data_IF_198525114228
#
_entry.id   IF_198525114228
#
_cell.length_a   1.000
_cell.length_b   1.000
_cell.length_c   1.000
_cell.angle_alpha   90.00
_cell.angle_beta   90.00
_cell.angle_gamma   90.00
#
_symmetry.space_group_name_H-M   'P 1'
#
loop_
_entity.id
_entity.type
_entity.pdbx_description
1 polymer ?
#
# COMPACT_ATOMS: atom_id res chain seq x y z
N UNK A 1 -11.90 9.73 -8.81
CA UNK A 1 -12.81 9.65 -8.27
C UNK A 1 -12.81 8.21 -7.80
N UNK A 2 -11.59 8.28 -6.65
CA UNK A 2 -11.20 7.35 -6.05
C UNK A 2 -11.62 7.32 -4.16
N UNK A 3 -12.77 8.11 -3.75
CA UNK A 3 -13.36 8.23 -2.69
C UNK A 3 -13.69 7.28 -2.04
N UNK A 4 -14.63 6.59 -2.69
CA UNK A 4 -15.64 5.15 -2.14
C UNK A 4 -15.19 3.46 -1.64
N UNK A 5 -14.29 3.57 -2.76
CA UNK A 5 -13.53 2.17 -2.00
C UNK A 5 -13.17 2.26 -1.08
N UNK A 6 -12.14 2.96 -0.68
CA UNK A 6 -11.13 3.31 0.18
C UNK A 6 -11.96 3.16 1.84
N UNK A 7 -13.15 4.51 1.70
CA UNK A 7 -14.20 4.17 2.87
C UNK A 7 -14.94 3.34 3.65
N UNK A 8 -15.00 2.30 1.97
CA UNK A 8 -16.29 1.24 2.57
C UNK A 8 -14.95 0.14 3.34
N UNK A 9 -13.82 -0.25 2.81
CA UNK A 9 -12.53 -0.91 3.14
C UNK A 9 -12.82 -0.29 4.56
N UNK A 10 -12.30 0.92 4.71
CA UNK A 10 -11.96 1.17 6.15
C UNK A 10 -13.44 0.80 7.32
N UNK A 11 -14.41 1.15 6.83
CA UNK A 11 -16.06 0.94 7.27
C UNK A 11 -15.76 -0.90 7.32
N UNK A 12 -15.62 -1.65 6.41
CA UNK A 12 -15.01 -2.88 6.67
C UNK A 12 -13.94 -3.94 7.73
N UNK A 13 -13.08 -3.26 7.65
CA UNK A 13 -12.14 -3.13 8.65
C UNK A 13 -12.20 -2.60 10.24
N UNK A 14 -13.34 -2.18 10.75
CA UNK A 14 -13.76 -1.79 11.66
C UNK A 14 -12.43 -0.81 12.21
N UNK A 15 -12.29 0.10 11.61
CA UNK A 15 -11.64 0.89 12.15
C UNK A 15 -11.94 1.79 12.74
N UNK A 16 -12.26 2.59 13.85
CA UNK A 16 -12.47 3.30 14.54
C UNK A 16 -12.77 5.03 14.08
N UNK A 17 -11.67 5.17 13.30
CA UNK A 17 -11.54 6.89 12.75
C UNK A 17 -10.63 6.44 11.17
N UNK A 18 -10.85 7.40 10.47
CA UNK A 18 -10.18 7.48 9.34
C UNK A 18 -8.89 7.78 9.46
N UNK A 19 -8.68 7.92 10.70
CA UNK A 19 -6.78 8.41 11.21
C UNK A 19 -6.30 6.80 11.25
N UNK A 20 -7.18 6.10 11.81
CA UNK A 20 -6.85 5.13 12.33
C UNK A 20 -6.43 4.31 10.57
N UNK A 21 -7.12 4.16 10.00
CA UNK A 21 -7.05 3.26 8.79
C UNK A 21 -5.54 4.08 8.17
N UNK A 22 -5.83 5.27 8.38
CA UNK A 22 -4.47 6.13 7.48
C UNK A 22 -3.28 5.51 8.47
N UNK A 23 -2.99 5.16 9.88
CA UNK A 23 -1.72 4.48 10.40
C UNK A 23 -1.41 3.57 9.69
N UNK A 24 -2.65 2.43 9.34
CA UNK A 24 -2.76 1.86 8.98
C UNK A 24 -1.81 1.45 7.00
N UNK A 25 -2.23 2.49 6.82
CA UNK A 25 -2.21 2.52 5.17
C UNK A 25 -0.27 2.95 5.92
N UNK A 26 -0.41 3.94 6.42
CA UNK A 26 1.00 4.43 6.95
C UNK A 26 2.30 2.76 6.92
N UNK A 27 1.62 2.60 8.00
CA UNK A 27 2.36 1.20 8.29
C UNK A 27 2.37 -0.11 7.03
N UNK A 28 1.67 -0.16 6.61
CA UNK A 28 2.12 -1.23 5.45
C UNK A 28 2.82 -0.67 4.13
N UNK A 29 2.81 0.61 3.72
CA UNK A 29 3.75 1.38 3.11
C UNK A 29 4.97 1.11 3.76
N UNK A 30 5.68 1.77 4.88
CA UNK A 30 6.40 1.64 5.36
C UNK A 30 6.96 0.03 4.95
N UNK A 31 5.92 -0.83 5.90
CA UNK A 31 6.43 -2.15 5.18
C UNK A 31 6.78 -2.89 3.93
N UNK A 32 5.95 -2.36 3.07
CA UNK A 32 6.53 -2.36 1.99
C UNK A 32 7.36 -1.70 1.06
N UNK A 33 8.53 -0.94 1.62
CA UNK A 33 9.69 -0.12 1.38
C UNK A 33 10.67 -1.27 1.18
N UNK A 34 10.82 -2.22 2.15
CA UNK A 34 11.77 -3.01 1.98
C UNK A 34 11.36 -4.37 0.96
N UNK A 35 10.27 -4.18 0.32
CA UNK A 35 9.55 -5.39 -0.50
C UNK A 35 11.09 -5.60 -1.33
N UNK A 36 11.82 -4.82 -2.23
CA UNK A 36 12.38 -5.24 -3.14
C UNK A 36 13.72 -6.53 -2.59
N UNK A 37 14.43 -5.57 -1.55
CA UNK A 37 15.57 -6.56 -1.05
C UNK A 37 15.29 -7.59 -0.43
N UNK A 38 13.79 -7.55 0.39
CA UNK A 38 13.25 -8.90 0.74
C UNK A 38 13.19 -10.15 0.11
N UNK A 39 12.51 -9.72 -1.01
CA UNK A 39 12.24 -10.48 -2.70
C UNK A 39 13.88 -11.14 -2.85
N UNK A 40 14.25 -10.32 -3.53
CA UNK A 40 15.90 -10.77 -4.04
C UNK A 40 16.15 -11.28 -2.87
N UNK A 41 16.32 -11.48 -1.56
CA UNK A 41 17.13 -12.36 -0.48
C UNK A 41 16.41 -13.83 -0.53
N UNK A 42 14.58 -13.88 -0.79
CA UNK A 42 14.34 -15.00 -0.84
C UNK A 42 14.37 -15.50 -2.42
N UNK A 43 15.28 -15.19 -3.16
CA UNK A 43 15.77 -16.05 -4.74
C UNK A 43 14.48 -15.28 -5.67
N UNK A 44 13.34 -14.55 -5.63
CA UNK A 44 12.60 -14.26 -6.30
C UNK A 44 13.41 -13.61 -7.51
N UNK A 45 12.91 -13.57 -8.91
CA UNK A 45 13.45 -13.31 -10.08
C UNK A 45 13.19 -11.86 -10.43
N UNK A 46 14.74 -11.04 -10.54
CA UNK A 46 14.67 -9.73 -10.78
C UNK A 46 13.55 -8.99 -11.44
N UNK A 47 13.47 -9.72 -12.70
CA UNK A 47 12.23 -10.07 -13.23
C UNK A 47 10.85 -9.57 -12.91
N UNK A 48 10.54 -10.28 -11.92
CA UNK A 48 9.36 -10.55 -11.08
C UNK A 48 9.71 -9.81 -9.75
N UNK A 49 10.50 -9.18 -9.81
CA UNK A 49 10.66 -7.75 -8.50
C UNK A 49 10.23 -6.72 -8.91
N UNK A 50 10.68 -6.24 -10.20
CA UNK A 50 10.47 -5.18 -10.99
C UNK A 50 9.28 -5.22 -11.25
N UNK A 51 8.62 -6.44 -11.60
CA UNK A 51 6.66 -6.16 -12.14
C UNK A 51 6.23 -5.81 -10.55
N UNK A 52 5.82 -6.59 -9.91
CA UNK A 52 5.45 -6.03 -8.20
C UNK A 52 5.86 -5.18 -8.19
N UNK A 53 6.76 -4.26 -8.19
CA UNK A 53 7.26 -2.67 -7.76
C UNK A 53 6.80 -1.43 -8.33
N UNK A 54 6.61 -2.60 -9.66
CA UNK A 54 5.62 -1.12 -11.00
C UNK A 54 4.07 -1.45 -10.17
N UNK A 55 3.65 -2.58 -10.12
CA UNK A 55 2.32 -2.93 -9.79
C UNK A 55 2.49 -1.81 -7.98
N UNK A 56 2.97 -1.97 -7.28
CA UNK A 56 2.79 -1.28 -5.88
C UNK A 56 3.29 0.36 -6.16
N UNK A 57 3.62 0.81 -7.21
CA UNK A 57 4.19 2.12 -7.50
C UNK A 57 2.90 2.60 -8.08
N UNK A 58 2.14 1.82 -9.18
CA UNK A 58 0.96 2.03 -9.64
C UNK A 58 -0.05 2.66 -8.38
N UNK A 59 -0.79 0.93 -7.13
CA UNK A 59 -1.32 1.48 -6.14
C UNK A 59 -0.72 2.83 -5.41
N UNK A 60 0.79 2.65 -5.36
CA UNK A 60 0.63 3.95 -4.77
C UNK A 60 0.04 5.36 -5.36
N UNK A 61 0.69 5.90 -6.28
CA UNK A 61 0.17 6.81 -7.32
C UNK A 61 -1.87 6.71 -7.20
N UNK A 62 -2.40 5.64 -7.18
CA UNK A 62 -3.90 5.97 -7.02
C UNK A 62 -4.09 6.52 -5.77
N UNK A 63 -3.50 5.95 -5.14
CA UNK A 63 -4.29 5.92 -3.69
C UNK A 63 -3.69 6.67 -2.79
N UNK A 64 -2.14 7.61 -3.31
CA UNK A 64 -1.73 8.70 -2.19
C UNK A 64 -1.99 9.55 -1.75
N UNK A 65 -3.19 10.00 -2.42
CA UNK A 65 -4.17 11.16 -2.13
C UNK A 65 -5.54 10.80 -0.93
N UNK A 66 -5.27 9.76 -0.43
CA UNK A 66 -5.76 9.04 1.09
C UNK A 66 -4.89 9.50 2.25
N UNK A 67 -3.35 9.07 1.93
CA UNK A 67 -2.89 10.00 3.10
C UNK A 67 -3.05 11.82 2.95
N UNK A 68 -3.30 12.05 3.91
CA UNK A 68 -3.19 13.45 4.21
C UNK A 68 -2.13 14.16 3.99
N UNK A 69 -2.69 15.45 3.23
CA UNK A 69 -1.16 16.37 2.95
C UNK A 69 -0.40 16.61 4.30
#
# INVERSE_FOLDING_TARGET
MAFKPIQKLATTASFASWEQAQQAIEEIVESLSGFHDAALSLGVKPDTVRLIEKQLDACWQDNKGLLGE
#
